data_IF_100546579079
#
_entry.id   IF_100546579079
#
_cell.length_a   1.000
_cell.length_b   1.000
_cell.length_c   1.000
_cell.angle_alpha   90.00
_cell.angle_beta   90.00
_cell.angle_gamma   90.00
#
_symmetry.space_group_name_H-M   'P 1'
#
loop_
_entity.id
_entity.type
_entity.pdbx_description
1 polymer ?
#
# COMPACT_ATOMS: atom_id res chain seq x y z
N UNK A 1 -23.05 1.87 9.34
CA UNK A 1 -22.38 2.66 8.59
C UNK A 1 -21.18 3.45 9.27
N UNK A 2 -21.48 3.93 10.16
CA UNK A 2 -20.12 4.73 10.93
C UNK A 2 -18.98 3.52 11.17
N UNK A 3 -19.28 2.58 11.60
CA UNK A 3 -18.20 1.71 11.98
C UNK A 3 -17.66 1.34 10.30
N UNK A 4 -18.26 1.00 9.91
CA UNK A 4 -17.54 0.36 8.63
C UNK A 4 -16.64 1.79 7.59
N UNK A 5 -17.07 3.20 7.96
CA UNK A 5 -16.13 4.37 7.12
C UNK A 5 -14.98 4.08 8.32
N UNK A 6 -15.30 4.12 9.67
CA UNK A 6 -13.88 4.48 10.71
C UNK A 6 -13.21 3.22 9.72
N UNK A 7 -13.08 2.26 10.04
CA UNK A 7 -12.26 1.19 9.47
C UNK A 7 -11.63 1.34 8.25
N UNK A 8 -12.93 1.71 7.39
CA UNK A 8 -12.42 1.85 5.88
C UNK A 8 -11.32 3.18 5.93
N UNK A 9 -11.46 3.89 6.95
CA UNK A 9 -10.47 4.92 7.25
C UNK A 9 -9.02 4.54 7.57
N UNK A 10 -9.08 3.82 9.02
CA UNK A 10 -8.15 3.97 9.63
C UNK A 10 -7.39 2.63 8.13
N UNK A 11 -7.71 2.22 7.60
CA UNK A 11 -7.34 1.34 6.45
C UNK A 11 -6.27 1.91 5.50
N UNK A 12 -7.18 2.88 5.06
CA UNK A 12 -6.50 3.78 4.36
C UNK A 12 -5.52 4.72 4.82
N UNK A 13 -5.47 5.42 6.41
CA UNK A 13 -3.93 5.89 7.03
C UNK A 13 -2.84 4.80 7.06
N UNK A 14 -3.49 3.47 7.14
CA UNK A 14 -1.98 2.22 7.96
C UNK A 14 -1.59 2.53 6.42
N UNK A 15 -2.23 1.98 5.46
CA UNK A 15 -1.72 1.22 4.31
C UNK A 15 -1.24 2.76 3.65
N UNK A 16 -1.78 4.05 3.37
CA UNK A 16 -0.90 5.05 2.54
C UNK A 16 0.11 6.05 3.38
N UNK A 17 -0.12 5.96 4.95
CA UNK A 17 0.32 6.41 5.70
C UNK A 17 2.18 5.59 5.96
N UNK A 18 1.44 3.94 5.93
CA UNK A 18 2.96 3.14 5.77
C UNK A 18 4.02 3.32 4.96
N UNK A 19 2.87 3.53 3.52
CA UNK A 19 3.85 3.31 2.37
C UNK A 19 4.94 4.81 2.45
N UNK A 20 4.51 6.03 2.69
CA UNK A 20 4.79 7.52 3.01
C UNK A 20 6.01 7.58 4.20
N UNK A 21 5.93 6.96 5.01
CA UNK A 21 6.80 6.72 6.45
C UNK A 21 7.82 5.88 5.14
N UNK A 22 7.46 4.80 4.63
CA UNK A 22 8.79 3.91 4.17
C UNK A 22 9.60 4.75 3.19
N UNK A 23 9.33 5.30 2.24
CA UNK A 23 9.56 6.11 1.03
C UNK A 23 9.96 7.00 1.97
N UNK A 24 9.72 8.36 2.60
CA UNK A 24 9.46 9.54 2.84
C UNK A 24 10.78 9.59 4.28
N UNK A 25 10.55 8.95 5.23
CA UNK A 25 11.37 8.91 6.71
C UNK A 25 12.35 7.74 6.82
N UNK A 26 11.79 6.29 6.45
CA UNK A 26 12.06 4.85 6.39
C UNK A 26 13.78 4.79 5.82
N UNK A 27 13.75 5.01 4.18
CA UNK A 27 14.85 5.03 3.58
C UNK A 27 16.02 5.87 4.08
N UNK A 28 15.65 7.69 4.24
CA UNK A 28 16.65 8.06 4.47
C UNK A 28 17.38 7.51 5.68
N UNK A 29 16.54 7.05 6.37
CA UNK A 29 17.39 7.23 8.07
C UNK A 29 18.04 5.40 7.54
N UNK A 30 17.75 4.41 6.88
CA UNK A 30 18.62 3.37 6.73
C UNK A 30 19.42 3.96 6.10
N UNK A 31 20.02 4.35 4.93
CA UNK A 31 20.97 4.79 3.85
C UNK A 31 22.15 5.36 5.00
N UNK A 32 22.00 5.72 6.28
CA UNK A 32 23.28 5.64 7.20
C UNK A 32 23.84 4.69 7.67
N UNK A 33 23.30 3.20 7.28
CA UNK A 33 23.64 2.15 7.78
C UNK A 33 24.73 1.27 6.64
N UNK A 34 25.34 0.44 7.13
CA UNK A 34 26.28 -0.38 6.03
C UNK A 34 25.48 -1.22 5.39
N UNK A 35 25.92 -1.18 3.91
CA UNK A 35 24.87 -2.00 2.90
C UNK A 35 24.57 -3.45 3.21
N UNK A 36 24.93 -4.44 4.17
CA UNK A 36 24.35 -5.71 4.71
C UNK A 36 23.44 -5.21 5.65
N UNK A 37 23.81 -4.41 6.80
CA UNK A 37 22.75 -4.42 7.82
C UNK A 37 21.45 -3.19 7.24
N UNK A 38 21.70 -2.40 6.59
CA UNK A 38 20.52 -1.60 5.52
C UNK A 38 19.83 -2.80 4.80
N UNK A 39 20.39 -3.41 4.36
CA UNK A 39 18.93 -4.62 3.57
C UNK A 39 18.16 -5.71 4.70
N UNK A 40 18.77 -5.95 5.54
CA UNK A 40 18.37 -6.47 6.63
C UNK A 40 17.14 -5.68 7.71
N UNK A 41 17.50 -4.33 7.84
CA UNK A 41 17.03 -3.43 8.63
C UNK A 41 15.64 -3.60 7.58
N UNK A 42 15.85 -3.04 5.81
CA UNK A 42 14.95 -3.13 5.09
C UNK A 42 14.23 -4.24 4.90
N UNK A 43 14.14 -5.46 5.04
CA UNK A 43 13.73 -6.61 5.38
C UNK A 43 12.65 -7.05 6.20
N UNK A 44 13.15 -6.45 7.55
CA UNK A 44 12.95 -6.41 8.79
C UNK A 44 11.75 -5.81 9.27
N UNK A 45 11.35 -4.45 8.14
CA UNK A 45 10.76 -3.63 8.77
C UNK A 45 9.23 -3.92 7.25
N UNK A 46 10.03 -4.22 5.92
CA UNK A 46 8.94 -4.78 5.34
C UNK A 46 7.65 -5.76 5.35
N UNK A 47 8.79 -6.94 6.19
CA UNK A 47 8.02 -8.26 6.50
C UNK A 47 6.84 -7.40 7.46
N UNK A 48 7.11 -6.73 8.37
CA UNK A 48 6.07 -6.53 9.53
C UNK A 48 4.89 -5.73 8.64
N UNK A 49 5.44 -4.78 7.78
CA UNK A 49 4.67 -3.89 7.06
C UNK A 49 3.68 -4.62 6.37
N UNK A 50 3.90 -5.23 5.93
CA UNK A 50 3.30 -6.51 4.07
C UNK A 50 2.56 -7.16 4.99
N UNK A 51 2.96 -7.57 6.47
CA UNK A 51 1.60 -8.53 7.18
C UNK A 51 0.57 -7.36 7.61
N UNK A 52 0.67 -6.01 7.99
CA UNK A 52 -0.52 -5.00 8.13
C UNK A 52 -1.32 -4.88 7.13
N UNK A 53 -0.25 -4.98 6.17
CA UNK A 53 -1.26 -4.40 4.83
C UNK A 53 -1.89 -5.77 4.45
N UNK A 54 -1.35 -6.95 4.45
CA UNK A 54 -2.17 -7.77 4.21
C UNK A 54 -3.66 -8.35 4.64
N UNK A 55 -3.49 -7.50 5.94
CA UNK A 55 -5.21 -7.71 6.39
C UNK A 55 -5.92 -6.54 6.32
N UNK A 56 -4.92 -5.31 6.43
CA UNK A 56 -5.95 -4.18 5.71
C UNK A 56 -6.01 -3.85 4.66
N UNK A 57 -5.66 -4.23 4.01
CA UNK A 57 -5.89 -3.99 2.15
C UNK A 57 -7.59 -5.05 2.06
N UNK A 58 -7.94 -6.44 2.59
CA UNK A 58 -8.87 -6.89 2.19
C UNK A 58 -10.05 -6.34 3.31
N UNK A 59 -10.15 -5.85 4.37
CA UNK A 59 -10.73 -5.04 5.45
C UNK A 59 -11.20 -4.01 4.22
N UNK A 60 -10.08 -3.36 3.80
CA UNK A 60 -10.81 -1.76 2.94
C UNK A 60 -11.11 -2.01 1.98
N UNK A 61 -11.42 -3.02 1.36
CA UNK A 61 -11.69 -3.48 -0.08
C UNK A 61 -13.55 -3.42 0.54
N UNK A 62 -13.70 -4.81 1.81
CA UNK A 62 -14.73 -5.35 2.03
C UNK A 62 -15.79 -3.98 2.77
N UNK A 63 -15.39 -3.01 3.30
CA UNK A 63 -15.91 -2.23 4.10
C UNK A 63 -16.05 -0.52 2.53
N UNK A 64 -15.15 -0.94 1.89
CA UNK A 64 -15.92 0.00 0.55
C UNK A 64 -16.90 -0.25 -0.33
N UNK A 65 -16.96 -1.68 -0.25
CA UNK A 65 -17.81 -2.25 -1.23
C UNK A 65 -19.45 -2.65 -0.40
N UNK A 66 -19.41 -2.66 1.06
CA UNK A 66 -19.95 -2.46 2.08
C UNK A 66 -20.74 -1.38 1.79
N UNK A 67 -19.83 0.07 2.17
CA UNK A 67 -20.08 1.51 1.74
C UNK A 67 -20.84 1.76 0.34
N UNK A 68 -20.31 1.31 -0.23
CA UNK A 68 -20.76 1.27 -1.67
C UNK A 68 -22.21 1.14 -1.91
N UNK A 69 -22.60 -0.06 -1.83
CA UNK A 69 -23.67 -1.07 -1.76
C UNK A 69 -24.75 0.00 -0.76
N UNK A 70 -24.46 -0.74 0.21
CA UNK A 70 -25.72 0.03 1.40
C UNK A 70 -25.47 1.35 1.39
N UNK A 71 -24.75 2.74 1.39
CA UNK A 71 -25.39 3.80 1.39
C UNK A 71 -25.30 5.10 -0.01
N UNK A 72 -24.50 4.36 -0.56
CA UNK A 72 -24.06 5.03 -2.38
C UNK A 72 -25.33 4.56 -2.83
N UNK A 73 -26.23 2.89 -2.77
CA UNK A 73 -27.16 2.80 -3.76
C UNK A 73 -26.11 1.77 -4.86
N UNK A 74 -25.04 1.82 -4.51
CA UNK A 74 -24.39 0.69 -5.67
C UNK A 74 -23.82 1.74 -6.41
N UNK A 75 -23.51 1.00 -7.45
CA UNK A 75 -22.48 2.38 -8.83
C UNK A 75 -23.32 3.08 -9.45
N UNK A 76 -24.37 2.84 -9.15
CA UNK A 76 -25.31 3.82 -10.12
C UNK A 76 -25.85 4.99 -9.77
N UNK A 77 -25.77 4.74 -7.95
CA UNK A 77 -25.62 6.24 -7.53
C UNK A 77 -24.62 6.55 -6.78
N UNK A 78 -23.14 6.21 -7.15
CA UNK A 78 -22.26 6.21 -6.53
C UNK A 78 -21.49 7.77 -7.56
N UNK A 79 -21.42 9.06 -7.37
CA UNK A 79 -20.70 9.80 -8.12
C UNK A 79 -19.15 9.38 -8.72
N UNK A 80 -19.17 10.05 -9.80
CA UNK A 80 -17.43 9.63 -10.15
C UNK A 80 -16.41 9.55 -9.64
N UNK A 81 -16.02 9.77 -8.40
CA UNK A 81 -14.96 10.07 -7.48
C UNK A 81 -14.73 8.66 -6.70
N UNK A 82 -15.77 7.90 -6.61
CA UNK A 82 -15.87 6.54 -6.27
C UNK A 82 -15.83 5.75 -6.86
N UNK A 83 -16.03 5.76 -8.13
CA UNK A 83 -15.67 4.86 -9.83
C UNK A 83 -14.24 5.26 -9.35
N UNK A 84 -13.64 6.02 -9.42
CA UNK A 84 -11.56 6.42 -9.83
C UNK A 84 -11.29 5.88 -8.13
N UNK A 85 -11.98 6.24 -6.98
CA UNK A 85 -12.00 5.35 -5.66
C UNK A 85 -11.67 3.86 -5.59
N UNK A 86 -12.60 3.19 -6.37
CA UNK A 86 -12.35 1.46 -6.59
C UNK A 86 -11.27 1.58 -7.63
N UNK A 87 -11.08 1.91 -8.57
CA UNK A 87 -10.03 1.75 -9.92
C UNK A 87 -8.97 1.80 -9.12
N UNK A 88 -8.46 2.59 -8.78
CA UNK A 88 -7.57 3.04 -8.00
C UNK A 88 -6.98 2.05 -6.71
N UNK A 89 -8.40 1.77 -6.10
CA UNK A 89 -8.06 0.96 -4.72
C UNK A 89 -7.78 -0.58 -5.62
N UNK A 90 -8.21 -0.96 -6.72
CA UNK A 90 -7.95 -1.88 -7.21
C UNK A 90 -6.66 -2.53 -7.66
N UNK A 91 -6.44 -1.48 -8.25
CA UNK A 91 -4.68 -1.11 -8.81
C UNK A 91 -3.75 -1.17 -7.62
N UNK A 92 -3.85 -0.81 -6.82
CA UNK A 92 -3.16 -0.46 -5.68
C UNK A 92 -3.24 -2.09 -4.89
N UNK A 93 -4.26 -2.71 -4.51
CA UNK A 93 -4.19 -4.14 -4.54
C UNK A 93 -3.27 -5.05 -5.42
N UNK A 94 -4.10 -4.87 -6.66
CA UNK A 94 -3.13 -5.50 -7.51
C UNK A 94 -1.43 -5.20 -7.59
N UNK A 95 -0.95 -4.51 -7.66
CA UNK A 95 0.53 -3.73 -7.54
C UNK A 95 1.14 -4.34 -6.02
N UNK A 96 0.21 -4.21 -4.91
CA UNK A 96 0.64 -4.96 -3.16
C UNK A 96 1.01 -6.54 -3.73
N UNK A 97 0.11 -6.94 -4.27
CA UNK A 97 -0.27 -8.68 -4.65
C UNK A 97 1.50 -8.88 -5.66
N UNK A 98 1.66 -8.49 -6.41
CA UNK A 98 2.64 -8.58 -6.93
C UNK A 98 3.88 -7.98 -6.71
N UNK A 99 4.00 -7.17 -5.59
CA UNK A 99 5.32 -6.63 -4.53
C UNK A 99 5.26 -7.89 -3.96
N UNK A 100 4.08 -8.65 -3.11
CA UNK A 100 4.52 -9.87 -2.27
C UNK A 100 5.13 -10.84 -2.84
N UNK A 101 4.01 -11.17 -3.78
CA UNK A 101 4.30 -12.75 -4.50
C UNK A 101 5.93 -12.42 -5.05
N UNK A 102 6.31 -11.57 -5.86
CA UNK A 102 7.16 -10.98 -6.72
C UNK A 102 8.60 -11.13 -5.92
N UNK A 103 8.76 -9.78 -5.82
CA UNK A 103 9.87 -9.04 -5.81
C UNK A 103 10.31 -9.37 -3.87
N UNK A 104 9.51 -9.42 -3.23
CA UNK A 104 9.60 -9.60 -1.79
C UNK A 104 9.65 -10.77 -1.24
N UNK A 105 8.99 -11.91 -2.52
CA UNK A 105 9.78 -13.36 -2.25
C UNK A 105 11.25 -13.94 -2.41
N UNK A 106 11.61 -13.35 -3.55
CA UNK A 106 13.02 -13.28 -4.23
C UNK A 106 13.72 -12.15 -3.21
N UNK A 107 13.29 -11.20 -2.67
CA UNK A 107 14.66 -10.87 -1.90
C UNK A 107 14.36 -11.38 -1.06
N UNK A 108 13.40 -11.91 0.05
CA UNK A 108 13.80 -12.78 1.29
C UNK A 108 14.56 -14.49 0.66
N UNK A 109 14.20 -14.86 -0.44
CA UNK A 109 15.14 -15.87 -0.86
C UNK A 109 16.34 -15.32 -1.17
N UNK A 110 17.02 -14.48 -1.41
CA UNK A 110 18.62 -14.13 -1.94
C UNK A 110 19.46 -14.01 -0.22
N UNK A 111 18.41 -13.28 0.46
CA UNK A 111 19.25 -13.18 1.86
C UNK A 111 19.17 -14.43 2.57
N UNK A 112 18.14 -15.63 2.39
CA UNK A 112 18.55 -16.56 3.02
C UNK A 112 19.58 -17.34 2.54
N UNK A 113 19.90 -17.53 1.18
CA UNK A 113 20.94 -18.00 -0.21
C UNK A 113 22.33 -16.87 0.48
N UNK A 114 22.61 -15.84 1.38
CA UNK A 114 23.41 -14.83 1.36
C UNK A 114 23.77 -14.13 0.04
N UNK A 115 22.81 -14.24 -1.21
CA UNK A 115 22.73 -13.43 -2.09
C UNK A 115 22.85 -11.62 -2.00
N UNK A 116 23.95 -11.18 -1.91
CA UNK A 116 23.41 -10.04 -1.17
C UNK A 116 23.25 -8.98 -2.58
N UNK A 117 23.60 -9.06 -3.91
CA UNK A 117 23.40 -8.51 -4.76
C UNK A 117 21.72 -8.79 -5.30
N UNK A 118 21.44 -9.63 -5.14
CA UNK A 118 19.95 -10.42 -5.97
C UNK A 118 19.23 -9.77 -4.86
N UNK A 119 19.30 -9.99 -3.41
CA UNK A 119 18.70 -8.87 -2.05
C UNK A 119 18.61 -7.58 -2.53
N UNK A 120 19.53 -7.07 -2.81
CA UNK A 120 19.66 -5.38 -3.41
C UNK A 120 18.92 -4.74 -4.57
N UNK A 121 18.59 -5.71 -5.34
CA UNK A 121 18.08 -5.90 -6.81
C UNK A 121 16.72 -5.74 -6.82
N UNK A 122 16.34 -7.05 -5.82
CA UNK A 122 15.03 -7.41 -5.43
C UNK A 122 14.74 -6.24 -4.32
N UNK A 123 15.21 -5.58 -3.67
CA UNK A 123 14.78 -4.26 -3.00
C UNK A 123 14.29 -3.32 -3.60
N UNK A 124 15.31 -2.58 -4.27
CA UNK A 124 15.39 -1.60 -5.32
C UNK A 124 14.27 -2.03 -6.18
N UNK A 125 13.20 -3.44 -6.78
CA UNK A 125 12.08 -3.12 -7.16
C UNK A 125 11.13 -3.19 -6.37
N UNK A 126 11.03 -3.04 -4.86
CA UNK A 126 10.12 -3.81 -4.01
C UNK A 126 9.51 -1.96 -4.07
N UNK A 127 11.10 -1.23 -3.53
CA UNK A 127 11.30 0.02 -3.52
C UNK A 127 10.16 1.02 -4.74
N UNK A 128 10.69 0.59 -6.07
CA UNK A 128 9.99 1.24 -7.19
C UNK A 128 8.40 0.37 -7.40
N UNK A 129 7.81 -0.16 -7.16
CA UNK A 129 6.63 -0.73 -6.61
C UNK A 129 5.79 0.10 -5.66
N UNK A 130 6.39 0.36 -4.85
CA UNK A 130 5.91 0.99 -3.66
C UNK A 130 5.71 2.18 -3.58
N UNK A 131 6.74 2.91 -4.39
CA UNK A 131 6.44 4.39 -4.28
C UNK A 131 5.31 4.79 -6.02
N UNK A 132 5.23 3.82 -6.70
CA UNK A 132 4.19 3.49 -7.64
C UNK A 132 2.52 3.71 -6.78
N UNK A 133 2.98 2.21 -5.92
CA UNK A 133 1.45 2.30 -5.19
C UNK A 133 1.90 3.84 -4.17
N UNK A 134 2.13 4.13 -3.64
CA UNK A 134 2.39 5.55 -3.03
C UNK A 134 1.36 6.75 -3.73
N UNK A 135 1.90 6.94 -4.89
CA UNK A 135 1.53 8.06 -6.04
C UNK A 135 -0.08 7.58 -6.26
N UNK A 136 -0.60 5.85 -6.58
CA UNK A 136 -1.90 6.03 -6.68
C UNK A 136 -2.72 6.01 -5.09
N UNK A 137 -2.38 5.86 -4.40
CA UNK A 137 -2.85 5.98 -2.73
C UNK A 137 -3.29 7.39 -2.49
N UNK A 138 -2.04 8.24 -3.03
CA UNK A 138 -2.03 9.85 -2.66
C UNK A 138 -2.76 10.25 -3.64
N UNK A 139 -3.15 9.92 -5.11
CA UNK A 139 -4.02 10.25 -5.68
C UNK A 139 -5.33 10.17 -5.32
N UNK A 140 -6.07 8.42 -4.96
CA UNK A 140 -7.04 8.40 -4.18
C UNK A 140 -7.38 9.25 -3.31
N UNK A 141 -6.42 9.34 -2.64
CA UNK A 141 -6.90 10.58 -1.32
C UNK A 141 -7.31 12.19 -1.87
N UNK A 142 -6.73 12.51 -2.77
CA UNK A 142 -6.98 13.84 -3.27
C UNK A 142 -8.42 13.61 -4.15
N UNK A 143 -8.65 12.27 -4.86
CA UNK A 143 -9.92 12.08 -5.37
C UNK A 143 -11.00 11.81 -4.19
N UNK A 144 -10.75 11.23 -2.99
CA UNK A 144 -11.84 11.83 -2.21
C UNK A 144 -11.96 13.08 -1.58
N UNK A 145 -11.06 12.99 -0.90
CA UNK A 145 -10.53 14.91 -0.67
C UNK A 145 -11.68 16.15 -1.45
N UNK A 146 -11.46 16.14 -3.03
CA UNK A 146 -11.67 16.87 -3.87
C UNK A 146 -13.37 16.40 -4.20
N UNK A 147 -13.75 15.32 -4.60
CA UNK A 147 -15.16 14.31 -4.54
C UNK A 147 -16.04 14.76 -3.74
N UNK A 148 -16.26 15.56 -2.41
CA UNK A 148 -16.53 15.67 -0.85
C UNK A 148 -16.76 16.81 -1.25
N UNK A 149 -16.13 17.91 -1.95
CA UNK A 149 -16.21 19.67 -1.89
C UNK A 149 -16.35 20.06 -3.34
N UNK A 150 -16.26 19.17 -4.25
CA UNK A 150 -15.40 19.88 -5.42
C UNK A 150 -16.27 20.32 -6.87
N UNK A 151 -17.67 19.29 -6.55
CA UNK A 151 -18.53 18.41 -7.63
C UNK A 151 -18.34 17.33 -8.66
#
# INVERSE_FOLDING_TARGET
MTLLFVLHLVGAVLWVGGMAFGILAMRPALATLPPPQRLEASAAAHRRFFLVVWHVMPVMLATGYALLFGWFGGFAGAGWHVHVMNLTGLLMSAVFLAIFFGPWRRMRAALAAGEAADAAAANNKVRQMVTVNLLLGLLTVIVAGWGRFGG
#
